data_IF_465350255560
#
_entry.id   IF_465350255560
#
_cell.length_a   1.000
_cell.length_b   1.000
_cell.length_c   1.000
_cell.angle_alpha   90.00
_cell.angle_beta   90.00
_cell.angle_gamma   90.00
#
_symmetry.space_group_name_H-M   'P 1'
#
loop_
_entity.id
_entity.type
_entity.pdbx_description
1 polymer ?
#
# COMPACT_ATOMS: atom_id res chain seq x y z
N UNK A 1 -3.15 12.45 3.49
CA UNK A 1 -3.70 10.75 3.38
C UNK A 1 -2.90 10.28 4.20
N UNK A 2 -3.72 9.30 5.10
CA UNK A 2 -3.07 8.33 5.52
C UNK A 2 -3.22 6.65 5.22
N UNK A 3 -2.69 5.71 5.07
CA UNK A 3 -3.07 4.53 4.54
C UNK A 3 -2.46 3.69 5.88
N UNK A 4 -3.44 2.39 5.50
CA UNK A 4 -3.45 1.20 6.55
C UNK A 4 -2.71 0.24 6.04
N UNK A 5 -1.50 -0.20 6.68
CA UNK A 5 -0.10 -1.41 6.18
C UNK A 5 -1.43 -2.35 6.72
N UNK A 6 -0.92 -3.79 6.07
CA UNK A 6 -1.27 -5.06 5.93
C UNK A 6 -1.09 -5.42 7.77
N UNK A 7 -1.65 -5.75 8.15
CA UNK A 7 -1.39 -6.85 9.58
C UNK A 7 -0.48 -7.57 9.53
N UNK A 8 -0.01 -7.91 10.62
CA UNK A 8 0.95 -9.13 10.73
C UNK A 8 -0.03 -10.41 11.45
N UNK A 9 -1.13 -9.96 12.23
CA UNK A 9 -1.96 -10.77 12.46
C UNK A 9 -3.64 -10.13 12.37
N UNK A 10 -4.13 -10.98 12.36
CA UNK A 10 -5.93 -11.01 12.29
C UNK A 10 -6.49 -9.63 12.88
N UNK A 11 -6.19 -10.33 14.28
CA UNK A 11 -7.05 -9.06 15.19
C UNK A 11 -6.10 -7.89 15.45
N UNK A 12 -4.43 -7.88 15.06
CA UNK A 12 -3.82 -6.84 15.44
C UNK A 12 -4.79 -5.52 14.63
N UNK A 13 -4.08 -4.16 15.57
CA UNK A 13 -4.83 -3.26 15.08
C UNK A 13 -3.35 -2.64 13.74
N UNK A 14 -4.34 -2.30 12.41
CA UNK A 14 -3.38 -1.77 11.47
C UNK A 14 -2.69 -0.79 11.81
N UNK A 15 -1.35 -0.57 10.99
CA UNK A 15 -0.50 0.74 11.45
C UNK A 15 -0.70 1.45 10.44
N UNK A 16 -1.32 2.63 10.73
CA UNK A 16 -1.05 3.83 9.60
C UNK A 16 0.34 4.26 9.08
N UNK A 17 0.28 4.31 8.05
CA UNK A 17 1.65 5.27 7.47
C UNK A 17 0.95 6.88 6.77
N UNK A 18 1.86 7.47 6.66
CA UNK A 18 1.39 8.69 5.85
C UNK A 18 2.20 8.85 4.69
N UNK A 19 1.51 9.70 3.68
CA UNK A 19 2.55 9.28 2.46
C UNK A 19 3.67 10.11 2.41
N UNK A 20 3.97 11.26 3.08
CA UNK A 20 5.65 11.35 3.41
C UNK A 20 6.58 10.70 3.73
N UNK A 21 6.00 9.75 4.64
CA UNK A 21 7.08 8.37 5.15
C UNK A 21 7.03 7.55 3.87
N UNK A 22 5.73 7.33 2.82
CA UNK A 22 6.20 5.83 1.64
C UNK A 22 7.31 7.06 0.60
N UNK A 23 6.81 8.53 0.73
CA UNK A 23 7.87 9.11 -0.46
C UNK A 23 9.33 8.74 0.09
N UNK A 24 9.48 9.41 1.52
CA UNK A 24 10.95 9.11 2.01
C UNK A 24 11.36 7.82 2.15
N UNK A 25 10.78 6.80 1.79
CA UNK A 25 11.26 5.24 1.87
C UNK A 25 11.90 4.92 0.67
N UNK A 26 10.33 5.65 -0.32
CA UNK A 26 11.17 5.30 -1.75
C UNK A 26 11.94 5.72 -2.27
N UNK A 27 12.39 7.37 -2.06
CA UNK A 27 12.94 8.22 -2.54
C UNK A 27 14.46 7.58 -1.89
N UNK A 28 14.88 7.22 -0.87
CA UNK A 28 15.66 6.33 -0.03
C UNK A 28 16.05 5.26 -0.60
N UNK A 29 15.55 3.69 -1.03
CA UNK A 29 15.58 2.49 -1.25
C UNK A 29 15.77 2.72 -3.34
N UNK A 30 15.53 3.92 -3.86
CA UNK A 30 15.09 3.42 -5.33
C UNK A 30 13.72 3.18 -5.76
N UNK A 31 13.48 1.76 -4.81
CA UNK A 31 12.09 1.12 -5.05
C UNK A 31 11.81 -0.05 -3.93
N UNK A 32 10.61 0.21 -3.42
CA UNK A 32 9.87 -0.33 -2.23
C UNK A 32 8.65 -1.01 -2.95
N UNK A 33 8.25 -2.45 -2.14
CA UNK A 33 7.06 -2.52 -2.01
C UNK A 33 6.10 -2.50 -0.83
N UNK A 34 5.35 -2.01 -1.01
CA UNK A 34 4.28 -1.69 0.55
C UNK A 34 3.11 -2.64 0.53
N UNK A 35 2.61 -3.50 1.64
CA UNK A 35 1.44 -3.84 1.84
C UNK A 35 0.51 -3.58 2.81
N UNK A 36 -0.84 -3.01 2.13
CA UNK A 36 -2.11 -2.35 2.69
C UNK A 36 -2.98 -3.26 2.94
N UNK A 37 -3.68 -2.94 4.11
CA UNK A 37 -4.92 -3.45 4.47
C UNK A 37 -6.27 -3.74 3.77
N UNK A 38 -7.24 -4.40 3.69
CA UNK A 38 -8.36 -4.29 2.59
C UNK A 38 -9.11 -3.42 3.26
N UNK A 39 -9.01 -2.90 4.22
CA UNK A 39 -9.86 -1.40 4.50
C UNK A 39 -9.51 -0.51 4.41
N UNK A 40 -8.32 -0.03 3.60
CA UNK A 40 -8.04 1.12 2.25
C UNK A 40 -9.20 1.20 1.29
N UNK A 41 -9.84 2.42 1.67
CA UNK A 41 -10.60 2.47 0.36
C UNK A 41 -9.29 2.15 -1.28
N UNK A 42 -10.20 2.28 -2.68
CA UNK A 42 -10.11 1.93 -3.43
C UNK A 42 -9.34 3.35 -4.18
N UNK A 43 -9.98 4.14 -3.69
CA UNK A 43 -9.71 5.43 -4.04
C UNK A 43 -8.43 6.08 -3.52
N UNK A 44 -8.29 5.56 -1.89
CA UNK A 44 -7.10 5.97 -1.21
C UNK A 44 -5.27 5.30 -2.24
N UNK A 45 -5.79 4.28 -2.80
CA UNK A 45 -4.83 3.70 -3.59
C UNK A 45 -4.25 3.82 -4.89
N UNK A 46 -5.45 4.49 -5.09
CA UNK A 46 -5.56 5.16 -6.46
C UNK A 46 -5.16 6.22 -6.35
N UNK A 47 -4.94 7.34 -5.66
CA UNK A 47 -4.61 8.57 -5.33
C UNK A 47 -3.16 8.69 -5.21
N UNK A 48 -2.48 7.16 -4.15
CA UNK A 48 -1.34 6.92 -3.98
C UNK A 48 -0.50 6.45 -5.39
N UNK A 49 -1.19 5.62 -6.28
CA UNK A 49 -0.55 5.41 -7.77
C UNK A 49 -0.07 7.10 -8.80
N UNK A 50 -1.49 7.86 -8.61
CA UNK A 50 -1.10 8.87 -9.89
C UNK A 50 -0.16 9.89 -8.46
N UNK A 51 0.03 10.10 -7.57
CA UNK A 51 1.17 10.24 -7.08
C UNK A 51 2.44 10.67 -7.10
N UNK A 52 2.38 9.37 -7.59
CA UNK A 52 3.93 8.76 -7.87
C UNK A 52 4.33 8.54 -8.85
N UNK A 53 3.38 8.06 -9.69
CA UNK A 53 3.74 8.67 -11.46
C UNK A 53 3.24 9.85 -11.61
N UNK A 54 2.85 10.77 -11.12
CA UNK A 54 3.24 11.94 -11.51
C UNK A 54 4.85 12.58 -11.31
N UNK A 55 5.21 11.83 -10.54
CA UNK A 55 6.75 11.76 -9.78
C UNK A 55 7.67 11.00 -11.03
N UNK A 56 6.88 10.36 -11.94
CA UNK A 56 8.08 9.37 -13.05
C UNK A 56 8.38 7.88 -12.42
N UNK A 57 7.44 7.88 -11.56
CA UNK A 57 7.58 6.70 -11.17
C UNK A 57 6.80 5.57 -11.70
N UNK A 58 7.04 4.53 -11.28
CA UNK A 58 6.45 3.31 -12.12
C UNK A 58 5.69 2.98 -10.70
N UNK A 59 4.38 2.71 -10.61
CA UNK A 59 3.66 1.83 -9.45
C UNK A 59 2.55 0.98 -10.52
N UNK A 60 3.43 -0.67 -9.48
CA UNK A 60 2.61 -1.86 -9.96
C UNK A 60 1.69 -1.81 -8.69
N UNK A 61 -0.09 -2.15 -8.62
CA UNK A 61 -0.53 -2.55 -7.40
C UNK A 61 -1.14 -3.87 -8.08
N UNK A 62 -1.75 -4.79 -6.81
CA UNK A 62 -2.05 -6.01 -6.91
C UNK A 62 -2.85 -6.11 -5.87
N UNK A 63 -3.70 -7.15 -6.16
CA UNK A 63 -4.56 -7.70 -4.83
C UNK A 63 -4.07 -8.70 -4.48
N UNK A 64 -3.86 -9.69 -3.00
CA UNK A 64 -2.70 -10.41 -2.68
C UNK A 64 -3.94 -11.24 -1.82
N UNK A 65 -4.40 -12.27 -2.26
CA UNK A 65 -5.34 -13.32 -1.14
C UNK A 65 -4.66 -14.28 -0.54
N UNK A 66 -4.56 -14.38 1.04
CA UNK A 66 -3.93 -15.11 1.68
C UNK A 66 -4.50 -16.12 2.29
N UNK A 67 -6.10 -16.26 2.28
CA UNK A 67 -7.22 -17.18 2.70
C UNK A 67 -8.26 -17.59 1.47
N UNK A 68 -8.71 -18.15 1.35
CA UNK A 68 -10.06 -18.96 1.13
C UNK A 68 -11.27 -18.12 0.90
N UNK A 69 -11.35 -17.27 1.92
CA UNK A 69 -12.48 -16.67 1.50
C UNK A 69 -12.12 -15.15 1.38
N UNK A 70 -13.47 -14.48 0.58
CA UNK A 70 -12.83 -13.48 -0.16
C UNK A 70 -13.10 -12.34 0.53
N UNK A 71 -12.85 -12.25 1.94
CA UNK A 71 -12.24 -11.21 2.70
C UNK A 71 -10.86 -10.97 2.79
N UNK A 72 -9.79 -12.09 2.41
CA UNK A 72 -8.85 -12.98 2.93
C UNK A 72 -8.00 -12.04 1.93
N UNK A 73 -7.96 -10.94 1.92
CA UNK A 73 -6.48 -10.37 0.99
C UNK A 73 -6.60 -8.97 1.28
N UNK A 74 -5.35 -8.50 0.53
CA UNK A 74 -4.47 -7.32 0.85
C UNK A 74 -4.05 -6.59 -0.57
N UNK A 75 -3.47 -5.27 -0.23
CA UNK A 75 -2.98 -5.04 -1.63
C UNK A 75 -1.55 -4.57 -1.78
N UNK A 76 -1.06 -5.10 -2.69
CA UNK A 76 0.25 -5.10 -2.38
C UNK A 76 1.02 -4.04 -3.61
N UNK A 77 1.16 -3.18 -3.26
CA UNK A 77 2.04 -1.49 -4.11
C UNK A 77 3.27 -1.80 -4.18
N UNK A 78 3.83 -2.08 -5.62
CA UNK A 78 5.25 -1.33 -5.63
C UNK A 78 5.85 -0.43 -6.27
N UNK A 79 6.30 -0.02 -5.79
CA UNK A 79 6.71 1.74 -6.45
C UNK A 79 8.36 1.70 -6.65
N UNK A 80 8.36 1.52 -8.35
CA UNK A 80 10.13 1.37 -8.97
C UNK A 80 10.18 3.11 -9.51
#
# INVERSE_FOLDING_TARGET
MELKLARTEIDAKPKTISLDKIEAAVSKEGQKIFYFDKENSHKQLIALVEFFEEKGLSVYHRTVRYGLDDNDYMYEVHIL
#
